data_IF_944637803427
#
_entry.id   IF_944637803427
#
_cell.length_a   1.000
_cell.length_b   1.000
_cell.length_c   1.000
_cell.angle_alpha   90.00
_cell.angle_beta   90.00
_cell.angle_gamma   90.00
#
_symmetry.space_group_name_H-M   'P 1'
#
loop_
_entity.id
_entity.type
_entity.pdbx_description
1 polymer ?
#
# COMPACT_ATOMS: atom_id res chain seq x y z
N UNK A 1 3.82 -22.03 -5.89
CA UNK A 1 4.79 -20.50 -5.79
C UNK A 1 3.97 -20.13 -6.65
N UNK A 2 4.08 -18.73 -6.53
CA UNK A 2 3.35 -17.50 -7.64
C UNK A 2 4.42 -17.24 -8.33
N UNK A 3 4.47 -17.91 -9.54
CA UNK A 3 5.26 -17.59 -10.95
C UNK A 3 4.56 -16.30 -11.30
N UNK A 4 5.58 -15.33 -11.48
CA UNK A 4 5.34 -14.02 -11.70
C UNK A 4 5.64 -13.94 -12.91
N UNK A 5 4.88 -13.51 -13.74
CA UNK A 5 4.27 -14.08 -15.39
C UNK A 5 5.84 -12.52 -15.70
N UNK A 6 6.09 -11.55 -15.13
CA UNK A 6 6.88 -10.45 -15.78
C UNK A 6 7.65 -9.58 -14.88
N UNK A 7 8.82 -8.80 -15.59
CA UNK A 7 9.30 -7.98 -14.53
C UNK A 7 8.47 -6.82 -13.97
N UNK A 8 7.38 -6.25 -14.79
CA UNK A 8 6.71 -5.28 -15.01
C UNK A 8 5.62 -5.69 -13.77
N UNK A 9 5.28 -7.19 -13.34
CA UNK A 9 4.46 -7.26 -12.33
C UNK A 9 5.08 -7.27 -11.04
N UNK A 10 6.81 -8.04 -11.16
CA UNK A 10 7.89 -7.54 -9.57
C UNK A 10 8.17 -6.00 -9.80
N UNK A 11 7.67 -5.29 -10.58
CA UNK A 11 8.18 -4.00 -10.49
C UNK A 11 7.10 -3.10 -9.49
N UNK A 12 5.91 -3.83 -10.18
CA UNK A 12 4.45 -3.21 -9.41
C UNK A 12 4.29 -3.46 -7.99
N UNK A 13 4.83 -4.92 -7.92
CA UNK A 13 4.53 -5.41 -6.36
C UNK A 13 5.69 -4.86 -5.28
N UNK A 14 6.99 -4.05 -6.05
CA UNK A 14 7.71 -3.64 -5.32
C UNK A 14 7.05 -1.77 -4.78
N UNK A 15 6.38 -1.21 -5.95
CA UNK A 15 5.68 -0.04 -5.34
C UNK A 15 4.89 -0.08 -4.94
N UNK A 16 4.22 -1.44 -4.67
CA UNK A 16 2.87 -1.44 -3.85
C UNK A 16 3.21 -1.11 -1.78
N UNK A 17 4.35 -2.23 -2.28
CA UNK A 17 4.62 -2.54 -1.11
C UNK A 17 5.73 -1.00 -0.01
N UNK A 18 6.20 -0.59 -1.11
CA UNK A 18 6.99 0.93 -0.94
C UNK A 18 6.11 1.82 -0.47
N UNK A 19 5.08 2.16 -1.34
CA UNK A 19 3.72 3.41 -1.20
C UNK A 19 2.67 2.54 0.19
N UNK A 20 3.09 1.15 0.39
CA UNK A 20 2.16 0.73 1.67
C UNK A 20 2.96 1.37 3.01
N UNK A 21 4.13 1.11 2.93
CA UNK A 21 5.06 1.36 3.80
C UNK A 21 5.07 2.90 3.75
N UNK A 22 5.27 4.08 2.95
CA UNK A 22 5.36 5.11 3.07
C UNK A 22 4.15 5.67 3.53
N UNK A 23 2.84 5.06 3.35
CA UNK A 23 1.85 5.69 4.01
C UNK A 23 1.35 5.23 5.37
N UNK A 24 2.11 4.14 5.76
CA UNK A 24 1.87 3.79 7.11
C UNK A 24 3.06 4.98 8.19
N UNK A 25 3.97 5.34 7.30
CA UNK A 25 4.83 5.90 7.99
C UNK A 25 4.41 7.34 8.10
N UNK A 26 4.29 7.98 7.46
CA UNK A 26 3.05 9.33 7.21
C UNK A 26 2.43 9.54 8.32
N UNK A 27 1.65 8.05 8.67
CA UNK A 27 0.50 8.03 9.35
C UNK A 27 0.43 7.88 10.76
N UNK A 28 1.65 6.98 10.93
CA UNK A 28 1.88 5.96 12.51
C UNK A 28 3.03 6.22 12.70
N UNK A 29 3.91 6.65 12.32
CA UNK A 29 5.67 6.25 12.36
C UNK A 29 6.06 4.76 11.92
N UNK A 30 5.01 4.49 11.30
CA UNK A 30 5.03 2.41 10.75
C UNK A 30 6.75 2.25 11.08
N UNK A 31 7.16 1.11 11.39
CA UNK A 31 7.96 0.73 11.11
C UNK A 31 7.80 -1.22 11.29
N UNK A 32 7.79 -1.84 10.05
CA UNK A 32 7.89 -3.52 9.70
C UNK A 32 9.01 -4.21 10.59
N UNK A 33 10.35 -3.52 10.58
CA UNK A 33 11.53 -4.17 11.24
C UNK A 33 11.80 -5.08 11.02
N UNK A 34 11.10 -6.22 10.36
CA UNK A 34 11.38 -7.83 9.49
C UNK A 34 11.00 -7.92 8.02
N UNK A 35 11.01 -6.92 7.53
CA UNK A 35 10.22 -7.47 6.09
C UNK A 35 11.18 -7.86 5.70
N UNK A 36 10.43 -8.77 4.76
CA UNK A 36 11.33 -9.72 3.76
C UNK A 36 10.29 -10.29 2.96
N UNK A 37 10.45 -11.27 1.59
CA UNK A 37 9.64 -11.71 0.52
C UNK A 37 8.79 -12.39 1.54
N UNK A 38 8.97 -13.15 2.54
CA UNK A 38 7.84 -14.16 2.60
C UNK A 38 6.74 -13.41 3.80
N UNK A 39 7.22 -12.30 3.88
CA UNK A 39 6.31 -11.05 5.17
C UNK A 39 5.51 -10.17 3.75
N UNK A 40 5.31 -11.17 2.23
CA UNK A 40 4.64 -10.23 1.30
C UNK A 40 4.01 -11.22 0.52
N UNK A 41 2.43 -11.15 0.77
CA UNK A 41 1.65 -12.07 -0.01
C UNK A 41 1.10 -11.46 -1.02
N UNK A 42 0.84 -12.00 -2.39
CA UNK A 42 0.91 -11.69 -3.78
C UNK A 42 -0.49 -12.00 -3.88
N UNK A 43 -1.62 -11.64 -4.49
CA UNK A 43 -2.94 -12.61 -5.00
C UNK A 43 -3.28 -12.31 -6.49
N UNK A 44 -3.80 -12.63 -7.37
CA UNK A 44 -4.41 -11.94 -8.32
C UNK A 44 -5.06 -10.90 -8.35
N UNK A 45 -4.96 -9.34 -8.81
CA UNK A 45 -5.49 -8.82 -8.42
C UNK A 45 -6.89 -8.27 -9.74
N UNK A 46 -7.82 -8.20 -10.15
CA UNK A 46 -9.21 -7.39 -11.01
C UNK A 46 -9.13 -5.89 -11.54
N UNK A 47 -8.44 -5.04 -10.25
CA UNK A 47 -8.68 -3.86 -10.64
C UNK A 47 -7.00 -3.47 -11.06
N UNK A 48 -7.39 -2.79 -12.04
CA UNK A 48 -6.05 -2.25 -12.68
C UNK A 48 -5.18 -1.19 -11.90
N UNK A 49 -5.64 -0.62 -10.89
CA UNK A 49 -4.52 0.49 -10.24
C UNK A 49 -4.97 0.49 -8.97
N UNK A 50 -4.04 0.68 -8.37
CA UNK A 50 -3.79 0.77 -6.60
C UNK A 50 -3.60 2.69 -6.20
N UNK A 51 -4.60 3.14 -4.95
CA UNK A 51 -4.50 4.10 -5.02
C UNK A 51 -3.74 4.43 -3.57
N UNK A 52 -2.97 5.20 -3.33
CA UNK A 52 -1.83 5.74 -2.07
C UNK A 52 -1.86 6.94 -1.69
N UNK A 53 -1.92 7.35 -0.27
CA UNK A 53 -2.34 8.54 -0.18
C UNK A 53 -1.22 9.26 0.78
N UNK A 54 -0.39 10.06 0.15
CA UNK A 54 1.23 10.17 1.66
C UNK A 54 0.95 11.46 1.62
N UNK A 55 0.53 12.15 2.69
CA UNK A 55 0.22 13.58 3.58
C UNK A 55 -0.59 14.66 2.24
N UNK A 56 -1.55 13.54 1.97
CA UNK A 56 -2.70 14.39 1.68
C UNK A 56 -2.47 14.59 0.02
N UNK A 57 -1.33 13.61 -0.52
CA UNK A 57 -1.55 13.70 -1.99
C UNK A 57 -1.30 12.08 -2.67
N UNK A 58 -2.18 12.16 -3.77
CA UNK A 58 -2.57 10.80 -4.64
C UNK A 58 -1.44 10.07 -5.26
N UNK A 59 -0.68 9.36 -5.20
CA UNK A 59 -0.35 8.12 -6.19
C UNK A 59 -0.79 7.03 -6.58
N UNK A 60 -0.65 6.47 -7.95
CA UNK A 60 -1.47 5.68 -8.50
C UNK A 60 -0.02 4.63 -8.85
N UNK A 61 -0.74 3.44 -9.18
CA UNK A 61 0.64 2.23 -9.23
C UNK A 61 -0.47 1.29 -10.00
N UNK A 62 -0.12 1.46 -11.46
CA UNK A 62 -0.98 0.09 -11.83
C UNK A 62 -0.28 -1.05 -11.33
N UNK A 63 -1.36 -2.34 -11.36
CA UNK A 63 -1.27 -3.43 -10.19
C UNK A 63 -0.92 -4.42 -11.74
N UNK A 64 -0.79 -4.41 -12.53
CA UNK A 64 -1.02 -5.41 -13.63
C UNK A 64 -1.26 -6.78 -13.28
N UNK A 65 -2.39 -7.18 -13.19
CA UNK A 65 -3.10 -8.30 -12.33
C UNK A 65 -2.42 -8.84 -11.09
N UNK A 66 -1.77 -7.94 -10.56
CA UNK A 66 -0.90 -8.18 -9.16
C UNK A 66 -1.53 -7.49 -8.01
N UNK A 67 -1.85 -7.85 -7.25
CA UNK A 67 -1.72 -6.99 -5.57
C UNK A 67 -1.12 -7.67 -4.21
N UNK A 68 0.04 -7.03 -4.19
CA UNK A 68 0.95 -7.00 -3.06
C UNK A 68 0.02 -6.81 -1.33
N UNK A 69 0.49 -7.63 -0.23
CA UNK A 69 -0.19 -7.46 0.82
C UNK A 69 0.74 -7.61 2.26
N UNK A 70 1.69 -6.72 3.11
CA UNK A 70 2.20 -7.00 3.77
C UNK A 70 1.75 -7.87 4.99
N UNK A 71 2.37 -8.60 5.95
CA UNK A 71 1.58 -9.55 6.67
C UNK A 71 3.03 -9.36 7.90
N UNK A 72 2.76 -10.51 9.44
CA UNK A 72 3.50 -10.43 10.50
C UNK A 72 3.98 -9.11 10.95
N UNK A 73 2.78 -8.22 11.41
CA UNK A 73 4.04 -7.26 12.41
C UNK A 73 4.21 -7.63 13.67
N UNK A 74 4.33 -8.73 13.82
CA UNK A 74 4.81 -9.29 15.33
C UNK A 74 6.14 -8.73 15.83
N UNK A 75 7.20 -8.05 15.22
CA UNK A 75 8.11 -6.91 15.77
C UNK A 75 8.07 -5.50 15.52
N UNK A 76 6.51 -5.24 14.54
CA UNK A 76 6.68 -3.79 14.01
C UNK A 76 6.22 -2.69 15.27
N UNK A 77 6.69 -1.48 14.91
CA UNK A 77 6.68 -0.43 16.00
C UNK A 77 6.19 0.40 15.29
N UNK A 78 5.23 1.09 15.69
CA UNK A 78 4.20 2.44 15.73
C UNK A 78 4.07 3.40 16.65
N UNK A 79 3.91 4.80 16.10
CA UNK A 79 3.67 5.57 17.28
C UNK A 79 2.22 6.14 17.18
N UNK A 80 1.26 6.46 17.78
CA UNK A 80 0.49 6.91 17.84
C UNK A 80 0.85 8.57 17.46
N UNK A 81 0.40 9.33 16.76
CA UNK A 81 0.37 10.69 16.67
C UNK A 81 0.53 11.87 18.15
N UNK A 82 1.05 12.13 18.55
CA UNK A 82 0.64 13.17 19.46
C UNK A 82 -0.35 14.34 18.67
N UNK A 83 -1.56 14.36 19.97
CA UNK A 83 -2.76 14.75 19.31
C UNK A 83 -2.27 16.24 18.83
N UNK A 84 -2.79 16.40 17.07
CA UNK A 84 -3.01 17.34 16.29
C UNK A 84 -3.80 17.00 15.44
N UNK A 85 -4.26 17.92 14.32
CA UNK A 85 -5.53 17.36 13.64
C UNK A 85 -5.45 16.52 12.43
N UNK A 86 -5.78 14.93 12.50
CA UNK A 86 -5.56 13.73 11.85
C UNK A 86 -5.51 14.15 10.11
N UNK A 87 -4.17 14.13 9.97
CA UNK A 87 -4.11 14.03 8.27
C UNK A 87 -4.81 12.47 8.26
N UNK A 88 -6.00 12.03 7.73
CA UNK A 88 -6.56 10.87 7.77
C UNK A 88 -5.72 9.99 6.53
N UNK A 89 -5.19 8.93 6.88
CA UNK A 89 -4.59 8.05 6.34
C UNK A 89 -5.38 7.24 5.28
N UNK A 90 -5.83 7.13 4.55
CA UNK A 90 -6.89 6.24 3.81
C UNK A 90 -5.89 5.99 2.89
N UNK A 91 -5.72 4.71 2.91
CA UNK A 91 -6.11 3.50 2.45
C UNK A 91 -6.94 3.25 1.93
N UNK A 92 -6.84 3.53 0.43
CA UNK A 92 -7.69 3.54 -0.53
C UNK A 92 -7.83 1.93 -1.09
N UNK A 93 -8.50 1.06 -0.57
CA UNK A 93 -8.98 -0.39 -1.46
C UNK A 93 -10.05 0.36 -2.24
N UNK A 94 -9.35 0.62 -3.62
CA UNK A 94 -10.27 0.99 -4.81
C UNK A 94 -11.05 0.21 -5.21
N UNK A 95 -12.31 -0.36 -4.26
CA UNK A 95 -14.01 -0.87 -5.01
C UNK A 95 -14.10 0.65 -5.01
N UNK A 96 -14.60 1.11 -6.76
CA UNK A 96 -15.72 2.45 -6.86
C UNK A 96 -15.61 2.83 -7.97
N UNK A 97 -16.32 2.54 -8.84
CA UNK A 97 -16.66 2.82 -10.07
C UNK A 97 -17.80 3.89 -10.29
N UNK A 98 -17.50 5.28 -10.78
CA UNK A 98 -18.05 5.90 -10.84
C UNK A 98 -18.55 7.47 -9.92
N UNK A 99 -18.29 8.25 -10.03
CA UNK A 99 -18.47 9.73 -9.20
C UNK A 99 -17.68 10.35 -8.30
N UNK A 100 -16.76 10.73 -9.38
CA UNK A 100 -15.21 12.07 -9.18
C UNK A 100 -16.03 12.91 -9.31
N UNK A 101 -16.63 13.71 -8.29
CA UNK A 101 -17.31 14.80 -8.03
C UNK A 101 -16.77 15.59 -6.53
N UNK A 102 -16.11 17.00 -6.92
CA UNK A 102 -14.91 18.17 -6.35
C UNK A 102 -14.79 17.94 -4.89
N UNK A 103 -13.56 17.81 -4.48
CA UNK A 103 -12.91 18.84 -4.24
C UNK A 103 -11.65 18.94 -3.77
#
# INVERSE_FOLDING_TARGET
MSQFDSAVQVRSIVQQVSLTLAVAESALQFEHRALSPHHVLVKQAYDEVAAFWIDGRPHFVDKFGVQATIIDFSTSRLLLPREGPAKSPFIVFSGCPSGWLSC
#
